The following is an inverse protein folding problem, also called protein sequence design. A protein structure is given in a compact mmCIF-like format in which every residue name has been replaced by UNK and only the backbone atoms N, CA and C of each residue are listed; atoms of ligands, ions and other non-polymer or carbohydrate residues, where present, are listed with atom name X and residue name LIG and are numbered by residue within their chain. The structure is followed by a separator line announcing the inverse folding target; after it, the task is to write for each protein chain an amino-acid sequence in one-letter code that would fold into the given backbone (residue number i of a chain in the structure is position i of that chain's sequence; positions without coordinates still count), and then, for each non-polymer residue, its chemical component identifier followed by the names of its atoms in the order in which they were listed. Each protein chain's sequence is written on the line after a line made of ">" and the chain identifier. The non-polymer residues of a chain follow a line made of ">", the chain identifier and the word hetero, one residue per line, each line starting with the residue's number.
data_IF_474418390934
#
_entry.id   IF_474418390934
#
_cell.length_a   1.000
_cell.length_b   1.000
_cell.length_c   1.000
_cell.angle_alpha   90.00
_cell.angle_beta   90.00
_cell.angle_gamma   90.00
#
_symmetry.space_group_name_H-M   'P 1'
#
loop_
_entity.id
_entity.type
_entity.pdbx_description
1 polymer ?
#
# COMPACT_ATOMS: atom_id res chain seq x y z
N UNK A 1 38.60 26.31 12.04
CA UNK A 1 37.25 27.06 11.15
C UNK A 1 36.07 26.15 11.33
N UNK A 2 35.49 26.19 12.71
CA UNK A 2 34.43 24.88 13.08
C UNK A 2 33.09 25.84 12.64
N UNK A 3 32.93 25.25 11.07
CA UNK A 3 31.69 24.88 10.70
C UNK A 3 30.84 24.35 11.15
N UNK A 4 29.99 24.75 12.06
CA UNK A 4 28.72 23.80 13.13
C UNK A 4 28.24 23.50 12.03
N UNK A 5 28.52 22.44 11.91
CA UNK A 5 27.43 21.61 11.03
C UNK A 5 25.94 21.76 12.33
N UNK A 6 25.58 22.45 11.88
CA UNK A 6 23.86 22.61 12.87
C UNK A 6 22.87 21.09 12.36
N UNK A 7 23.29 20.05 12.67
CA UNK A 7 22.13 19.67 12.51
C UNK A 7 20.91 19.70 13.08
N UNK A 8 20.31 20.12 12.01
CA UNK A 8 18.81 20.34 12.73
C UNK A 8 18.10 19.17 13.04
N UNK A 9 18.05 19.35 14.34
CA UNK A 9 17.34 18.11 15.23
C UNK A 9 15.82 18.48 15.13
N UNK A 10 15.47 18.88 13.74
CA UNK A 10 14.21 17.90 13.67
C UNK A 10 14.13 16.70 13.19
N UNK A 11 14.58 15.73 14.65
CA UNK A 11 14.19 14.59 13.99
C UNK A 11 12.76 14.18 13.52
N UNK A 12 12.76 13.96 12.07
CA UNK A 12 11.84 13.85 11.17
C UNK A 12 10.55 12.69 12.01
N UNK A 13 9.86 13.73 12.44
CA UNK A 13 8.52 13.17 13.56
C UNK A 13 8.02 12.52 12.50
N UNK A 14 7.83 11.26 11.85
CA UNK A 14 6.79 10.34 10.74
C UNK A 14 6.04 9.72 11.41
N UNK A 15 6.35 9.67 13.15
CA UNK A 15 5.08 9.04 13.49
C UNK A 15 3.61 10.05 13.35
N UNK A 16 3.86 10.98 13.30
CA UNK A 16 3.14 12.48 13.18
C UNK A 16 2.35 12.08 12.15
N UNK A 17 2.98 11.53 11.25
CA UNK A 17 2.51 11.32 9.80
C UNK A 17 1.60 10.39 9.48
N UNK A 18 2.44 8.95 9.90
CA UNK A 18 2.10 8.00 9.92
C UNK A 18 -0.07 7.65 10.45
N UNK A 19 -0.68 7.41 9.60
CA UNK A 19 -2.23 7.24 10.00
C UNK A 19 -2.56 6.58 11.49
N UNK A 20 -2.88 6.91 12.17
CA UNK A 20 -3.11 5.99 13.78
C UNK A 20 -4.64 5.64 13.87
N UNK A 21 -4.36 4.53 14.24
CA UNK A 21 -6.06 4.45 14.94
C UNK A 21 -6.65 4.56 13.90
N UNK A 22 -8.28 4.67 14.21
CA UNK A 22 -9.33 4.49 12.86
C UNK A 22 -8.85 4.82 11.88
N UNK A 23 -8.03 5.67 11.56
CA UNK A 23 -7.79 5.89 9.94
C UNK A 23 -6.91 5.09 9.74
N UNK A 24 -6.05 4.28 10.57
CA UNK A 24 -4.98 3.07 9.99
C UNK A 24 -5.60 1.57 10.10
N UNK A 25 -6.86 1.96 10.54
CA UNK A 25 -7.68 0.61 10.42
C UNK A 25 -8.75 0.90 9.48
N UNK A 26 -9.47 2.26 8.57
CA UNK A 26 -9.97 2.19 7.70
C UNK A 26 -9.16 2.07 6.31
N UNK A 27 -7.82 2.75 6.34
CA UNK A 27 -6.60 2.44 5.14
C UNK A 27 -6.77 0.95 5.18
N UNK A 28 -6.44 0.52 6.78
CA UNK A 28 -6.06 -1.69 6.10
C UNK A 28 -7.18 -2.42 5.38
N UNK A 29 -8.55 -2.15 5.77
CA UNK A 29 -9.71 -2.33 5.25
C UNK A 29 -9.44 -1.90 3.98
N UNK A 30 -9.65 -0.51 3.13
CA UNK A 30 -9.86 -0.18 2.07
C UNK A 30 -8.76 -1.40 1.38
N UNK A 31 -7.20 -1.08 2.10
CA UNK A 31 -6.17 -1.52 0.87
C UNK A 31 -6.95 -3.69 0.56
N UNK A 32 -7.50 -3.89 1.53
CA UNK A 32 -7.38 -5.46 1.57
C UNK A 32 -8.78 -5.35 0.63
N UNK A 33 -9.32 -4.80 0.43
CA UNK A 33 -10.74 -4.26 -0.21
C UNK A 33 -10.39 -4.40 -2.35
N UNK A 34 -9.06 -3.89 -2.22
CA UNK A 34 -8.19 -2.79 -3.33
C UNK A 34 -7.72 -4.63 -3.85
N UNK A 35 -7.20 -5.46 -2.97
CA UNK A 35 -6.09 -6.53 -3.01
C UNK A 35 -7.30 -7.33 -3.95
N UNK A 36 -8.61 -7.86 -2.95
CA UNK A 36 -9.21 -8.93 -3.43
C UNK A 36 -9.85 -8.35 -4.58
N UNK A 37 -10.19 -7.56 -5.00
CA UNK A 37 -10.84 -7.17 -6.45
C UNK A 37 -9.69 -6.95 -7.26
N UNK A 38 -8.49 -6.58 -7.23
CA UNK A 38 -7.45 -7.33 -8.20
C UNK A 38 -7.57 -8.62 -8.35
N UNK A 39 -6.99 -9.23 -7.40
CA UNK A 39 -7.28 -10.67 -7.62
C UNK A 39 -7.91 -11.11 -8.36
N UNK A 40 -9.23 -11.07 -8.05
CA UNK A 40 -10.50 -11.73 -8.79
C UNK A 40 -10.65 -10.99 -10.63
N UNK A 41 -9.80 -9.91 -10.54
CA UNK A 41 -9.60 -9.55 -11.88
C UNK A 41 -8.56 -10.44 -12.64
N UNK A 42 -7.72 -10.89 -11.99
CA UNK A 42 -6.39 -11.59 -12.36
C UNK A 42 -7.00 -12.76 -12.70
N UNK A 43 -7.32 -13.58 -11.67
CA UNK A 43 -8.68 -14.82 -11.73
C UNK A 43 -9.71 -14.93 -12.85
N UNK A 44 -10.24 -14.38 -13.24
CA UNK A 44 -10.66 -13.42 -14.27
C UNK A 44 -10.23 -14.15 -15.56
N UNK A 45 -9.51 -13.08 -15.79
CA UNK A 45 -8.38 -12.56 -16.83
C UNK A 45 -8.20 -14.81 -16.93
N UNK A 46 -7.35 -15.07 -15.99
CA UNK A 46 -6.48 -16.56 -16.27
C UNK A 46 -7.59 -17.58 -16.92
N UNK A 47 -8.69 -17.66 -16.22
CA UNK A 47 -10.12 -18.06 -16.44
C UNK A 47 -10.55 -18.05 -18.02
N UNK A 48 -10.53 -16.68 -18.42
CA UNK A 48 -11.14 -16.16 -19.82
C UNK A 48 -10.13 -16.69 -20.72
N UNK A 49 -8.38 -16.59 -20.16
CA UNK A 49 -8.06 -17.44 -21.38
C UNK A 49 -7.58 -18.81 -21.24
N UNK A 50 -8.64 -19.38 -20.46
CA UNK A 50 -8.74 -20.51 -20.55
C UNK A 50 -9.36 -21.14 -21.19
N UNK A 51 -10.57 -20.59 -22.18
CA UNK A 51 -11.36 -21.31 -23.38
C UNK A 51 -10.83 -21.73 -24.33
N UNK A 52 -9.87 -22.28 -24.86
CA UNK A 52 -9.16 -22.39 -25.56
C UNK A 52 -8.46 -23.94 -25.62
N UNK A 53 -9.79 -24.77 -24.62
CA UNK A 53 -9.70 -25.97 -24.90
C UNK A 53 -10.39 -26.47 -25.65
N UNK A 54 -9.55 -26.40 -27.00
CA UNK A 54 -10.33 -27.43 -28.39
C UNK A 54 -10.91 -28.70 -28.15
N UNK A 55 -12.25 -28.82 -28.15
CA UNK A 55 -13.02 -30.11 -27.79
C UNK A 55 -13.12 -30.55 -29.52
#
# INVERSE_FOLDING_TARGET
>A
MADEYKANDESDNYDKDLATGKKADKNSKVRKRIDDLLEKKRLREALDFSDDWEI
#
